data_IF_532714122100
#
_entry.id   IF_532714122100
#
_cell.length_a   1.000
_cell.length_b   1.000
_cell.length_c   1.000
_cell.angle_alpha   90.00
_cell.angle_beta   90.00
_cell.angle_gamma   90.00
#
_symmetry.space_group_name_H-M   'P 1'
#
loop_
_entity.id
_entity.type
_entity.pdbx_description
1 polymer ?
#
# COMPACT_ATOMS: atom_id res chain seq x y z
N UNK A 1 0.72 -59.96 16.62
CA UNK A 1 0.50 -58.45 16.02
C UNK A 1 1.33 -57.31 14.65
N UNK A 2 0.73 -57.41 13.79
CA UNK A 2 1.35 -56.81 13.04
C UNK A 2 1.93 -55.83 13.10
N UNK A 3 3.47 -55.45 12.78
CA UNK A 3 3.86 -54.12 13.03
C UNK A 3 3.79 -53.44 11.43
N UNK A 4 2.83 -52.39 11.31
CA UNK A 4 2.84 -52.04 9.82
C UNK A 4 4.32 -51.50 9.57
N UNK A 5 4.79 -52.12 8.75
CA UNK A 5 6.70 -51.02 8.32
C UNK A 5 6.03 -50.01 7.04
N UNK A 6 5.69 -48.96 7.66
CA UNK A 6 4.96 -47.19 6.24
C UNK A 6 6.54 -47.40 5.78
N UNK A 7 6.64 -48.01 4.25
CA UNK A 7 7.20 -47.52 3.59
C UNK A 7 7.77 -46.17 3.33
N UNK A 8 9.20 -45.78 2.69
CA UNK A 8 9.59 -44.46 2.86
C UNK A 8 8.54 -43.55 2.29
N UNK A 9 8.11 -44.01 1.21
CA UNK A 9 7.27 -42.64 0.45
C UNK A 9 5.35 -42.57 1.23
N UNK A 10 5.29 -43.35 1.88
CA UNK A 10 3.89 -42.94 3.28
C UNK A 10 4.73 -41.99 4.16
N UNK A 11 5.50 -42.69 4.46
CA UNK A 11 6.16 -41.26 5.66
C UNK A 11 6.33 -39.68 5.04
N UNK A 12 6.75 -39.89 3.79
CA UNK A 12 7.10 -38.27 2.95
C UNK A 12 5.60 -38.34 2.82
N UNK A 13 4.40 -39.24 2.35
CA UNK A 13 2.97 -38.35 2.53
C UNK A 13 2.41 -37.91 3.29
N UNK A 14 2.37 -38.83 4.74
CA UNK A 14 2.33 -38.22 5.87
C UNK A 14 3.02 -36.70 6.19
N UNK A 15 4.20 -36.62 6.37
CA UNK A 15 5.30 -35.68 6.40
C UNK A 15 4.54 -34.40 5.42
N UNK A 16 4.23 -34.48 4.32
CA UNK A 16 3.51 -33.45 3.71
C UNK A 16 1.98 -32.76 3.95
N UNK A 17 1.15 -33.92 4.34
CA UNK A 17 -0.18 -34.37 4.59
C UNK A 17 0.34 -32.83 6.37
N UNK A 18 0.87 -33.46 6.85
CA UNK A 18 0.93 -32.60 8.30
C UNK A 18 1.20 -31.90 7.85
N UNK A 19 2.73 -31.06 7.25
CA UNK A 19 2.40 -29.47 6.70
C UNK A 19 1.64 -28.69 6.28
N UNK A 20 0.53 -29.40 5.19
CA UNK A 20 -0.32 -28.96 4.91
C UNK A 20 -1.65 -28.70 5.82
N UNK A 21 -1.89 -29.26 6.79
CA UNK A 21 -2.70 -28.97 8.03
C UNK A 21 -2.17 -28.26 8.82
N UNK A 22 -0.71 -28.17 9.14
CA UNK A 22 -0.29 -27.17 9.85
C UNK A 22 -0.45 -25.64 9.29
N UNK A 23 -0.11 -25.95 7.79
CA UNK A 23 -0.34 -24.10 7.24
C UNK A 23 -1.32 -24.12 6.80
N UNK A 24 -2.79 -24.58 6.62
CA UNK A 24 -4.13 -24.07 6.97
C UNK A 24 -4.81 -23.92 8.28
N UNK A 25 -4.09 -24.65 9.55
CA UNK A 25 -4.50 -24.18 10.71
C UNK A 25 -4.55 -22.71 11.12
N UNK A 26 -2.87 -22.55 10.59
CA UNK A 26 -2.07 -21.61 10.69
C UNK A 26 -2.74 -20.24 9.78
N UNK A 27 -3.14 -20.77 8.89
CA UNK A 27 -3.86 -19.48 7.85
C UNK A 27 -5.10 -19.09 8.37
N UNK A 28 -5.83 -20.07 9.21
CA UNK A 28 -7.08 -19.79 9.59
C UNK A 28 -7.31 -19.12 10.82
N UNK A 29 -6.26 -19.23 12.22
CA UNK A 29 -6.09 -18.32 12.98
C UNK A 29 -5.49 -16.69 12.64
N UNK A 30 -4.46 -16.69 11.55
CA UNK A 30 -4.02 -15.60 10.89
C UNK A 30 -4.98 -14.80 10.19
N UNK A 31 -6.19 -15.42 9.70
CA UNK A 31 -7.41 -14.62 9.27
C UNK A 31 -7.72 -13.20 9.57
N UNK A 32 -7.29 -11.64 8.92
CA UNK A 32 -7.72 -10.83 9.56
C UNK A 32 -9.08 -10.77 9.90
N UNK A 33 -9.97 -10.02 10.67
CA UNK A 33 -11.29 -9.76 10.66
C UNK A 33 -11.79 -9.04 9.28
N UNK A 34 -12.94 -9.47 8.96
CA UNK A 34 -13.62 -9.11 7.59
C UNK A 34 -13.75 -8.36 6.88
N UNK A 35 -14.13 -6.94 8.43
CA UNK A 35 -14.03 -5.50 8.14
C UNK A 35 -12.35 -4.99 7.48
N UNK A 36 -11.47 -5.78 7.66
CA UNK A 36 -9.88 -5.56 7.09
C UNK A 36 -9.36 -5.94 5.74
N UNK A 37 -10.30 -6.80 4.96
CA UNK A 37 -10.40 -6.85 3.85
C UNK A 37 -10.49 -5.91 2.94
N UNK A 38 -11.54 -4.53 3.06
CA UNK A 38 -11.41 -3.98 1.91
C UNK A 38 -9.82 -3.14 2.34
N UNK A 39 -9.39 -3.23 3.70
CA UNK A 39 -8.20 -2.38 4.27
C UNK A 39 -6.85 -2.84 3.37
N UNK A 40 -7.14 -4.08 3.46
CA UNK A 40 -5.66 -4.62 2.45
C UNK A 40 -5.67 -4.99 1.16
N UNK A 41 -7.02 -4.50 0.72
CA UNK A 41 -6.65 -4.36 -1.10
C UNK A 41 -6.32 -2.90 -0.77
N UNK A 42 -6.66 -1.60 -0.48
CA UNK A 42 -6.10 -0.44 -0.34
C UNK A 42 -4.31 -0.39 -0.26
N UNK A 43 -3.96 -1.36 1.33
CA UNK A 43 -2.52 -1.20 1.49
C UNK A 43 -1.99 -2.21 0.40
N UNK A 44 -2.44 -3.09 -0.53
CA UNK A 44 -1.84 -3.97 -1.39
C UNK A 44 -1.79 -3.21 -2.97
N UNK A 45 -2.54 -2.33 -2.87
CA UNK A 45 -2.80 -1.37 -4.34
C UNK A 45 -1.83 -0.47 -3.63
N UNK A 46 -1.76 0.16 -2.51
CA UNK A 46 -0.86 1.49 -2.54
C UNK A 46 1.08 0.51 -2.86
N UNK A 47 0.90 -0.67 -2.30
CA UNK A 47 2.21 -1.35 -2.61
C UNK A 47 2.59 -1.90 -4.10
N UNK A 48 1.87 -1.71 -4.52
CA UNK A 48 2.13 -2.41 -6.07
C UNK A 48 1.84 -1.27 -6.68
N UNK A 49 1.78 -0.03 -6.50
CA UNK A 49 1.67 1.38 -7.06
C UNK A 49 3.24 1.68 -6.96
N UNK A 50 3.72 1.74 -5.74
CA UNK A 50 5.19 2.59 -5.25
C UNK A 50 6.18 1.79 -6.04
N UNK A 51 5.93 0.61 -6.22
CA UNK A 51 7.15 -0.60 -6.96
C UNK A 51 6.95 -0.16 -8.25
N UNK A 52 5.26 0.63 -9.02
CA UNK A 52 5.77 0.63 -10.17
C UNK A 52 6.23 2.24 -11.27
N UNK A 53 5.71 3.25 -9.89
CA UNK A 53 5.93 4.54 -10.19
C UNK A 53 7.27 5.10 -9.47
N UNK A 54 7.62 4.21 -8.31
CA UNK A 54 9.31 4.49 -7.50
C UNK A 54 9.96 4.50 -8.47
N UNK A 55 10.13 3.42 -9.68
CA UNK A 55 11.29 3.09 -11.07
C UNK A 55 11.38 4.49 -11.92
N UNK A 56 9.72 4.67 -11.90
CA UNK A 56 10.33 5.91 -12.98
C UNK A 56 10.24 7.29 -12.70
N UNK A 57 10.21 7.95 -11.45
CA UNK A 57 10.28 9.05 -10.78
C UNK A 57 11.49 9.51 -10.64
N UNK A 58 12.39 8.69 -10.92
CA UNK A 58 13.77 9.03 -10.68
C UNK A 58 14.31 10.57 -10.53
N UNK A 59 15.13 10.96 -9.24
CA UNK A 59 15.88 12.63 -9.36
C UNK A 59 15.39 13.82 -9.88
N UNK A 60 14.12 14.22 -10.55
CA UNK A 60 13.94 14.93 -11.36
C UNK A 60 12.67 15.96 -11.38
N UNK A 61 12.43 17.04 -11.85
CA UNK A 61 10.99 17.80 -11.72
C UNK A 61 10.23 17.24 -12.53
N UNK A 62 8.79 16.89 -11.49
CA UNK A 62 7.79 16.33 -12.30
C UNK A 62 6.91 16.34 -13.61
N UNK A 63 6.93 15.57 -14.60
CA UNK A 63 6.55 15.74 -15.19
C UNK A 63 4.96 15.82 -15.46
N UNK A 64 4.45 16.38 -16.96
CA UNK A 64 2.24 16.43 -16.80
C UNK A 64 2.53 14.51 -16.98
N UNK A 65 3.21 13.81 -17.90
CA UNK A 65 3.02 12.27 -17.11
C UNK A 65 3.02 11.77 -16.12
N UNK A 66 3.86 12.31 -15.61
CA UNK A 66 3.90 11.61 -14.02
C UNK A 66 2.44 12.22 -12.95
N UNK A 67 2.34 13.29 -12.69
CA UNK A 67 1.37 13.69 -12.73
C UNK A 67 -0.07 13.58 -12.81
N UNK A 68 0.46 12.71 -14.08
CA UNK A 68 -1.09 12.32 -14.78
C UNK A 68 -0.95 11.06 -14.10
N UNK A 69 -0.10 10.20 -14.15
CA UNK A 69 -0.32 8.50 -13.14
C UNK A 69 -0.19 8.86 -11.87
N UNK A 70 0.38 9.53 -11.16
CA UNK A 70 0.06 9.93 -10.11
C UNK A 70 -1.52 10.12 -9.91
N UNK A 71 -1.89 10.90 -10.22
CA UNK A 71 -3.25 11.14 -10.43
C UNK A 71 -4.53 10.17 -10.69
N UNK A 72 -4.13 8.98 -11.10
CA UNK A 72 -4.47 8.04 -11.50
C UNK A 72 -4.30 6.82 -10.31
N UNK A 73 -3.41 6.87 -9.79
CA UNK A 73 -3.08 6.38 -9.01
C UNK A 73 -4.02 7.06 -7.14
N UNK A 74 -4.14 8.01 -7.27
CA UNK A 74 -4.47 8.99 -6.28
C UNK A 74 -6.53 8.02 -6.51
N UNK A 75 -6.97 8.28 -7.21
CA UNK A 75 -8.36 7.79 -7.85
C UNK A 75 -8.17 6.03 -7.48
N UNK A 76 -7.49 5.74 -7.45
CA UNK A 76 -7.22 3.90 -7.47
C UNK A 76 -7.34 4.27 -5.49
N UNK A 77 -6.64 4.65 -5.04
CA UNK A 77 -6.73 4.77 -3.37
C UNK A 77 -8.11 5.16 -3.08
N UNK A 78 -8.71 5.96 -3.87
CA UNK A 78 -9.97 6.85 -3.32
C UNK A 78 -11.34 5.47 -3.47
N UNK A 79 -10.86 5.03 -4.64
CA UNK A 79 -12.01 4.28 -5.48
C UNK A 79 -12.15 2.60 -3.94
N UNK A 80 -10.81 2.05 -3.22
CA UNK A 80 -10.70 1.26 -2.37
C UNK A 80 -10.74 1.99 -0.86
N UNK A 81 -10.70 3.39 -0.50
CA UNK A 81 -10.97 4.10 0.57
C UNK A 81 -11.98 3.44 1.21
N UNK A 82 -13.24 3.67 -0.41
CA UNK A 82 -14.61 4.03 -0.45
C UNK A 82 -15.26 2.86 -0.41
N UNK A 83 -14.58 1.55 -0.09
CA UNK A 83 -15.10 -0.04 -0.10
C UNK A 83 -15.08 -0.13 2.10
N UNK A 84 -14.18 0.73 2.22
CA UNK A 84 -13.56 0.59 3.79
C UNK A 84 -15.34 1.05 5.04
N UNK A 85 -16.12 0.33 5.20
CA UNK A 85 -17.40 0.81 5.83
C UNK A 85 -17.11 0.31 7.45
N UNK A 86 -16.52 -0.02 7.89
CA UNK A 86 -15.70 -0.10 9.39
C UNK A 86 -15.93 1.10 9.78
N UNK A 87 -16.38 1.65 10.57
CA UNK A 87 -16.34 3.20 11.32
C UNK A 87 -15.34 3.66 11.74
N UNK A 88 -14.43 2.33 12.38
CA UNK A 88 -12.80 2.40 13.04
C UNK A 88 -11.94 2.81 12.07
N UNK A 89 -12.38 2.49 11.05
CA UNK A 89 -11.05 2.55 9.35
C UNK A 89 -11.79 3.32 8.70
N UNK A 90 -12.74 3.66 8.48
CA UNK A 90 -13.35 4.39 7.55
C UNK A 90 -13.11 5.87 7.45
N UNK A 91 -12.85 6.58 8.81
CA UNK A 91 -12.13 7.95 8.92
C UNK A 91 -10.45 7.74 8.07
N UNK A 92 -9.77 7.13 8.56
CA UNK A 92 -8.46 7.03 8.55
C UNK A 92 -8.25 6.59 6.92
N UNK A 93 -9.37 5.52 6.69
CA UNK A 93 -9.13 5.49 4.87
C UNK A 93 -9.56 6.74 4.40
N UNK A 94 -10.48 7.65 4.52
CA UNK A 94 -11.15 8.27 3.59
C UNK A 94 -9.68 9.63 3.84
N UNK A 95 -9.35 9.88 4.61
CA UNK A 95 -7.98 10.56 5.04
C UNK A 95 -6.78 10.14 4.42
N UNK A 96 -6.40 9.20 4.03
CA UNK A 96 -5.35 8.31 3.30
C UNK A 96 -5.70 8.89 1.64
N UNK A 97 -6.89 8.81 1.22
CA UNK A 97 -7.71 9.05 0.15
C UNK A 97 -7.36 10.78 -0.28
N UNK A 98 -7.71 11.15 0.51
CA UNK A 98 -7.66 12.68 0.76
C UNK A 98 -6.03 13.05 0.84
N UNK A 99 -5.26 12.79 1.49
CA UNK A 99 -3.98 12.82 1.28
C UNK A 99 -3.19 12.63 0.06
N UNK A 100 -3.71 11.43 -0.42
CA UNK A 100 -3.34 11.10 -1.88
C UNK A 100 -3.73 12.46 -3.00
N UNK A 101 -4.78 12.83 -3.16
CA UNK A 101 -4.99 13.70 -4.26
C UNK A 101 -4.12 14.94 -3.62
N UNK A 102 -3.84 15.67 -2.15
CA UNK A 102 -3.10 16.34 -1.99
C UNK A 102 -1.60 16.45 -2.22
N UNK A 103 -1.26 15.07 -2.00
CA UNK A 103 0.49 14.94 -2.72
C UNK A 103 0.19 14.95 -4.44
N UNK A 104 -0.77 14.71 -5.09
CA UNK A 104 -0.62 15.15 -6.32
C UNK A 104 -0.84 16.55 -6.79
N UNK A 105 -1.80 16.96 -6.01
CA UNK A 105 -2.02 18.79 -6.55
C UNK A 105 -0.40 19.39 -6.22
N UNK A 106 -0.04 18.84 -5.17
CA UNK A 106 1.33 19.88 -4.27
C UNK A 106 2.57 19.24 -6.24
N UNK A 107 2.50 18.28 -6.06
CA UNK A 107 3.38 17.25 -7.17
C UNK A 107 2.96 18.32 -8.50
N UNK A 108 2.23 18.92 -8.92
CA UNK A 108 1.72 19.49 -10.32
C UNK A 108 2.65 21.17 -10.05
N UNK A 109 2.20 21.55 -8.16
CA UNK A 109 2.63 22.69 -7.94
C UNK A 109 3.91 22.79 -7.65
N UNK A 110 4.76 21.63 -7.67
CA UNK A 110 6.48 21.71 -7.61
C UNK A 110 6.84 21.67 -9.37
N UNK A 111 6.32 20.96 -10.31
CA UNK A 111 5.90 21.53 -11.69
C UNK A 111 6.15 22.88 -12.12
N UNK A 112 5.00 23.62 -11.85
CA UNK A 112 4.87 24.75 -12.12
C UNK A 112 6.01 25.56 -11.43
N UNK A 113 6.20 25.46 -10.32
CA UNK A 113 7.00 26.45 -9.79
C UNK A 113 8.29 26.14 -10.25
N UNK A 114 8.54 24.98 -10.60
CA UNK A 114 10.14 24.75 -10.98
C UNK A 114 10.37 25.55 -12.85
N UNK A 115 8.99 25.27 -13.14
CA UNK A 115 9.18 26.38 -14.85
C UNK A 115 9.17 27.80 -14.50
N UNK A 116 9.60 28.44 -13.06
CA UNK A 116 9.51 30.14 -13.26
C UNK A 116 10.75 30.26 -12.56
N UNK A 117 11.65 29.13 -11.87
CA UNK A 117 12.70 29.14 -11.51
C UNK A 117 13.97 29.01 -12.22
N UNK A 118 15.42 30.00 -12.09
CA UNK A 118 16.54 29.59 -12.60
C UNK A 118 17.19 28.56 -12.74
N UNK A 119 17.92 27.62 -12.84
CA UNK A 119 18.76 26.32 -13.16
C UNK A 119 19.44 26.53 -11.53
N UNK A 120 19.51 25.58 -10.69
CA UNK A 120 20.13 25.07 -9.76
C UNK A 120 19.59 26.11 -8.67
N UNK A 121 17.69 26.81 -8.63
CA UNK A 121 17.67 27.20 -7.66
C UNK A 121 16.81 26.24 -6.47
N UNK A 122 16.97 26.66 -5.22
CA UNK A 122 16.56 25.98 -3.77
C UNK A 122 15.04 25.37 -4.37
N UNK A 123 14.89 24.47 -3.87
CA UNK A 123 13.45 23.38 -4.23
C UNK A 123 12.49 24.74 -3.78
N UNK A 124 11.37 24.52 -4.30
CA UNK A 124 10.26 25.40 -3.91
C UNK A 124 9.03 24.56 -2.94
N UNK A 125 8.61 26.15 -1.96
CA UNK A 125 7.71 25.45 -1.55
C UNK A 125 7.24 24.65 -1.69
N UNK A 126 6.25 24.09 -2.72
CA UNK A 126 5.46 23.44 -2.66
C UNK A 126 6.19 21.77 -2.46
N UNK A 127 7.39 21.75 -2.63
CA UNK A 127 8.41 20.37 -2.47
C UNK A 127 8.26 20.55 -0.75
N UNK A 128 7.90 21.21 0.05
CA UNK A 128 8.37 20.79 1.48
C UNK A 128 7.17 20.20 1.94
N UNK A 129 6.09 21.06 1.57
CA UNK A 129 4.34 20.66 1.76
C UNK A 129 4.30 19.17 0.99
N UNK A 130 4.85 19.22 0.05
CA UNK A 130 4.56 17.58 -0.69
C UNK A 130 5.57 16.52 0.38
N UNK A 131 6.45 16.82 0.66
CA UNK A 131 6.98 15.96 1.61
C UNK A 131 6.20 15.68 2.77
N UNK A 132 5.98 16.87 3.28
CA UNK A 132 5.05 16.58 4.77
C UNK A 132 3.54 15.71 4.39
N UNK A 133 2.97 16.21 3.87
CA UNK A 133 1.66 15.36 3.19
C UNK A 133 2.05 13.80 2.98
N UNK A 134 3.48 13.73 2.17
CA UNK A 134 3.83 11.97 2.07
C UNK A 134 4.13 11.76 3.55
N UNK A 135 4.37 11.90 4.46
CA UNK A 135 4.45 11.80 5.66
C UNK A 135 3.91 11.50 6.54
N UNK A 136 2.31 12.23 6.19
CA UNK A 136 1.17 12.13 6.59
C UNK A 136 0.48 10.59 6.17
N UNK A 137 0.77 10.49 4.99
CA UNK A 137 -0.04 9.70 4.15
C UNK A 137 0.39 8.34 4.55
N UNK A 138 2.09 8.01 4.70
CA UNK A 138 2.39 6.86 5.22
C UNK A 138 2.12 6.55 6.59
N UNK A 139 2.37 7.59 7.52
CA UNK A 139 1.42 7.40 8.82
C UNK A 139 0.16 6.58 9.16
N UNK A 140 -1.00 7.22 7.86
CA UNK A 140 -2.01 6.79 8.22
C UNK A 140 -2.42 5.92 7.82
N UNK A 141 -1.69 5.00 6.64
CA UNK A 141 -1.40 3.52 6.00
C UNK A 141 -0.81 3.14 6.78
N UNK A 142 -0.01 3.08 8.08
CA UNK A 142 0.54 2.66 9.03
C UNK A 142 -0.52 2.39 9.93
N UNK A 143 -1.44 3.16 9.88
CA UNK A 143 -2.18 3.08 11.26
C UNK A 143 -2.94 1.94 10.54
N UNK A 144 -3.50 2.23 9.52
CA UNK A 144 -4.61 1.08 8.66
C UNK A 144 -3.62 -0.07 8.79
N UNK A 145 -3.09 -0.14 8.22
CA UNK A 145 -2.35 -1.88 8.83
C UNK A 145 -2.03 -2.01 10.11
N UNK A 146 -1.46 -1.55 11.31
CA UNK A 146 -1.46 -1.77 12.82
C UNK A 146 -2.96 -2.02 12.77
N UNK A 147 -3.96 -1.08 12.84
CA UNK A 147 -5.25 -1.64 12.86
C UNK A 147 -5.95 -3.00 12.37
N UNK A 148 -5.01 -3.58 10.96
CA UNK A 148 -5.60 -4.94 10.32
C UNK A 148 -4.70 -5.85 10.70
N UNK A 149 -3.50 -6.20 11.79
CA UNK A 149 -2.60 -7.18 12.04
C UNK A 149 -1.67 -7.10 11.38
N UNK A 150 -1.23 -5.86 10.84
CA UNK A 150 0.28 -5.77 10.34
C UNK A 150 1.45 -6.79 10.44
#
# INVERSE_FOLDING_TARGET
MQVVRLDRRWWVAIGVVVVVLVALVYSWVKRPPAECAPVQDLLAYNQQQSEQIGDGSGEGIPTVADVAAYRAWADGVTERANKVTDPNLLATSVQVAELAHRFVDQMDAVRVQVQTRAPGAPPPPAYFEMTAINDQLMAKLKELSSACGG
#
